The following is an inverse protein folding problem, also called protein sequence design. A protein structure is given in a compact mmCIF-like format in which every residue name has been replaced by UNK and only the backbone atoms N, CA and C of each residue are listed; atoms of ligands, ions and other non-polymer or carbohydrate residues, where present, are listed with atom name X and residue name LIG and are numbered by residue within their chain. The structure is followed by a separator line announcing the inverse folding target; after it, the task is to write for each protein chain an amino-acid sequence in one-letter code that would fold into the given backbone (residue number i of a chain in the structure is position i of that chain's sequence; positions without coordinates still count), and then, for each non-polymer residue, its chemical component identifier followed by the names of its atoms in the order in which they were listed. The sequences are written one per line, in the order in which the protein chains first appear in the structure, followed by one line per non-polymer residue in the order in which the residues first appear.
data_IF_412821111709
#
_entry.id   IF_412821111709
#
_cell.length_a   1.000
_cell.length_b   1.000
_cell.length_c   1.000
_cell.angle_alpha   90.00
_cell.angle_beta   90.00
_cell.angle_gamma   90.00
#
_symmetry.space_group_name_H-M   'P 1'
#
loop_
_entity.id
_entity.type
_entity.pdbx_description
1 polymer ?
#
# COMPACT_ATOMS: atom_id res chain seq x y z
N UNK A 1 -5.93 13.39 6.98
CA UNK A 1 -4.29 13.56 6.35
C UNK A 1 -4.67 13.16 4.73
N UNK A 2 -4.16 13.73 3.96
CA UNK A 2 -4.71 13.62 2.50
C UNK A 2 -3.00 12.81 2.41
N UNK A 3 -3.12 11.13 2.02
CA UNK A 3 -2.43 10.05 1.91
C UNK A 3 -1.83 10.48 0.06
N UNK A 4 -0.57 10.35 0.16
CA UNK A 4 -0.07 10.62 -1.68
C UNK A 4 -0.57 9.63 -2.15
N UNK A 5 -1.08 8.29 -1.70
CA UNK A 5 -2.03 7.38 -2.74
C UNK A 5 -3.12 6.98 -2.34
N UNK A 6 -4.02 7.45 -3.45
CA UNK A 6 -5.30 7.38 -3.27
C UNK A 6 -5.88 5.62 -3.37
N UNK A 7 -6.65 5.40 -2.45
CA UNK A 7 -6.99 3.44 -2.95
C UNK A 7 -8.00 3.43 -3.98
N UNK A 8 -8.67 4.10 -4.40
CA UNK A 8 -9.61 4.33 -4.96
C UNK A 8 -9.41 4.38 -7.03
N UNK A 9 -7.31 5.09 -6.85
CA UNK A 9 -6.98 5.02 -8.17
C UNK A 9 -6.60 3.67 -8.41
N UNK A 10 -6.78 2.83 -7.84
CA UNK A 10 -6.36 1.18 -8.09
C UNK A 10 -7.23 0.53 -8.38
N UNK A 11 -6.54 -0.95 -8.50
CA UNK A 11 -7.80 -2.43 -8.83
C UNK A 11 -8.48 -2.51 -7.18
N UNK A 12 -9.39 -3.57 -7.34
CA UNK A 12 -10.19 -3.67 -6.07
C UNK A 12 -9.55 -3.91 -5.20
N UNK A 13 -8.62 -5.18 -5.54
CA UNK A 13 -7.70 -5.45 -4.28
C UNK A 13 -6.32 -5.04 -3.65
N UNK A 14 -5.99 -3.95 -4.45
CA UNK A 14 -4.66 -3.04 -3.95
C UNK A 14 -5.34 -1.52 -3.36
N UNK A 15 -6.74 -1.31 -3.46
CA UNK A 15 -7.52 -0.31 -2.81
C UNK A 15 -7.85 -0.94 -1.43
N UNK A 16 -8.79 -2.17 -1.80
CA UNK A 16 -8.85 -2.69 -0.41
C UNK A 16 -7.80 -2.91 0.82
N UNK A 17 -6.47 -3.19 0.79
CA UNK A 17 -5.41 -3.40 0.90
C UNK A 17 -4.52 -1.83 1.20
N UNK A 18 -4.79 -1.07 0.53
CA UNK A 18 -4.18 0.21 0.66
C UNK A 18 -5.32 1.21 1.74
N UNK A 19 -6.41 0.80 1.24
CA UNK A 19 -7.75 1.35 2.95
C UNK A 19 -7.22 0.76 4.53
N UNK A 20 -6.94 -0.70 3.98
CA UNK A 20 -6.69 -1.17 5.52
C UNK A 20 -5.12 -0.98 6.03
N UNK A 21 -4.44 -0.82 5.41
CA UNK A 21 -3.15 -0.11 6.20
C UNK A 21 -3.52 1.04 6.56
N UNK A 22 -4.32 2.42 5.44
CA UNK A 22 -4.44 3.36 6.17
C UNK A 22 -5.36 3.50 7.76
N UNK A 23 -6.30 2.46 7.90
CA UNK A 23 -7.18 2.54 8.82
C UNK A 23 -6.04 2.17 10.10
N UNK A 24 -5.56 1.27 9.95
CA UNK A 24 -4.44 0.24 10.83
C UNK A 24 -3.49 1.59 11.28
N UNK A 25 -2.85 2.53 10.51
CA UNK A 25 -2.06 4.10 10.53
C UNK A 25 -2.89 4.51 11.34
N UNK A 26 -4.43 4.85 11.07
CA UNK A 26 -5.12 5.66 11.84
C UNK A 26 -5.17 5.20 13.32
N UNK A 27 -5.79 4.10 13.78
CA UNK A 27 -5.66 3.31 14.70
C UNK A 27 -4.44 2.98 15.18
N UNK A 28 -3.29 3.53 14.70
CA UNK A 28 -1.85 3.19 15.57
C UNK A 28 -1.41 2.01 15.60
N UNK A 29 -2.06 0.76 14.93
CA UNK A 29 -1.84 -0.68 14.92
C UNK A 29 -1.09 -1.08 13.81
N UNK A 30 0.79 -1.29 14.75
CA UNK A 30 1.26 -1.40 14.15
C UNK A 30 1.45 -2.69 13.52
N UNK A 31 0.88 -3.76 14.35
CA UNK A 31 0.63 -5.05 13.63
C UNK A 31 -0.01 -5.42 12.61
N UNK A 32 -0.97 -4.71 12.52
CA UNK A 32 -1.93 -5.29 11.57
C UNK A 32 -1.33 -4.25 10.13
N UNK A 33 -0.74 -2.94 10.42
CA UNK A 33 0.16 -2.64 9.44
C UNK A 33 1.26 -3.15 9.16
N UNK A 34 1.75 -4.42 9.61
CA UNK A 34 2.74 -5.03 9.27
C UNK A 34 2.03 -6.17 8.02
N UNK A 35 1.11 -6.44 8.34
CA UNK A 35 0.51 -7.65 7.43
C UNK A 35 -0.17 -6.95 6.78
N UNK A 36 -0.98 -5.75 6.31
CA UNK A 36 -1.13 -5.38 5.23
C UNK A 36 -0.12 -4.74 4.30
N UNK A 37 1.18 -4.29 4.90
CA UNK A 37 2.41 -4.15 4.44
C UNK A 37 2.91 -5.84 3.30
N UNK A 38 2.59 -6.74 3.71
CA UNK A 38 3.11 -8.01 3.08
C UNK A 38 1.68 -8.23 2.21
N UNK A 39 0.59 -7.89 2.20
CA UNK A 39 -0.81 -8.08 1.32
C UNK A 39 -0.15 -6.62 -0.16
N UNK A 40 0.66 -5.46 0.47
CA UNK A 40 0.76 -4.54 -0.53
C UNK A 40 1.88 -5.15 -1.26
N UNK A 41 3.10 -4.99 -0.77
CA UNK A 41 3.98 -5.75 -1.53
C UNK A 41 3.53 -6.82 -2.95
N UNK A 42 3.13 -7.79 -2.31
CA UNK A 42 2.24 -9.02 -3.60
C UNK A 42 1.62 -8.26 -4.34
N UNK A 43 0.35 -7.95 -4.30
CA UNK A 43 -0.38 -6.74 -4.89
C UNK A 43 0.35 -5.82 -6.16
N UNK A 44 1.12 -5.23 -5.15
CA UNK A 44 2.10 -4.06 -6.19
C UNK A 44 2.76 -4.92 -7.08
N UNK A 45 3.54 -6.15 -7.24
CA UNK A 45 4.03 -7.04 -7.89
C UNK A 45 3.39 -7.85 -9.13
N UNK A 46 2.00 -7.93 -8.37
CA UNK A 46 0.88 -8.52 -9.20
C UNK A 46 0.80 -6.97 -10.43
N UNK A 47 0.02 -6.22 -10.13
CA UNK A 47 -0.16 -4.98 -10.65
C UNK A 47 0.99 -4.66 -11.36
N UNK A 48 2.45 -4.51 -11.22
CA UNK A 48 3.77 -4.42 -12.22
C UNK A 48 3.47 -5.28 -13.24
N UNK A 49 3.26 -6.63 -12.91
CA UNK A 49 3.21 -7.69 -14.22
C UNK A 49 2.29 -7.68 -15.13
N UNK A 50 1.04 -7.35 -14.46
CA UNK A 50 -0.28 -6.55 -15.88
C UNK A 50 0.15 -5.40 -16.60
N UNK A 51 1.22 -4.71 -15.85
CA UNK A 51 1.21 -3.44 -16.37
C UNK A 51 0.59 -1.74 -16.08
N UNK A 52 -0.41 -2.52 -15.11
CA UNK A 52 -0.99 -1.49 -14.25
C UNK A 52 0.01 -0.15 -13.98
N UNK A 53 0.87 -0.49 -13.22
CA UNK A 53 1.91 0.31 -12.65
C UNK A 53 3.39 -0.26 -13.47
N UNK A 54 4.44 1.02 -13.21
CA UNK A 54 5.43 0.55 -13.38
C UNK A 54 6.14 0.05 -12.07
N UNK A 55 7.56 -0.38 -12.55
CA UNK A 55 8.41 -1.03 -11.49
C UNK A 55 9.07 0.19 -10.57
N UNK A 56 8.89 1.51 -11.22
CA UNK A 56 9.23 2.87 -9.93
C UNK A 56 7.93 3.30 -9.42
N UNK A 57 7.11 3.10 -9.60
CA UNK A 57 5.66 3.22 -9.01
C UNK A 57 5.85 2.45 -8.15
N UNK A 58 5.92 0.98 -8.20
CA UNK A 58 5.57 -0.18 -6.99
C UNK A 58 6.74 0.21 -6.02
N UNK A 59 8.24 0.37 -6.35
CA UNK A 59 9.82 1.29 -5.42
C UNK A 59 9.05 2.36 -4.68
N UNK A 60 8.30 3.04 -5.54
CA UNK A 60 7.99 4.78 -4.94
C UNK A 60 6.53 4.28 -3.39
N UNK A 61 5.80 3.04 -4.12
CA UNK A 61 4.80 2.93 -3.33
C UNK A 61 4.82 2.27 -1.99
N UNK A 62 5.79 1.13 -1.95
CA UNK A 62 6.62 0.60 -0.71
C UNK A 62 7.40 1.33 -0.10
N UNK A 63 8.33 2.42 -0.73
CA UNK A 63 8.54 2.86 0.19
C UNK A 63 7.93 4.39 1.29
N UNK A 64 7.00 4.73 0.51
CA UNK A 64 6.04 5.51 1.23
C UNK A 64 5.23 4.39 2.73
N UNK A 65 4.60 3.70 2.06
CA UNK A 65 4.25 2.75 2.96
C UNK A 65 4.99 2.27 4.17
N UNK A 66 6.26 1.93 3.73
CA UNK A 66 7.30 1.48 4.69
C UNK A 66 7.50 2.64 5.73
N UNK A 67 7.68 4.28 5.36
CA UNK A 67 8.20 5.03 6.33
C UNK A 67 6.56 4.99 7.32
N UNK A 68 5.39 4.97 6.57
CA UNK A 68 4.56 5.00 7.38
C UNK A 68 4.53 4.14 8.49
N UNK A 69 4.93 2.51 8.16
CA UNK A 69 5.03 1.39 9.49
C UNK A 69 6.28 2.05 10.16
N UNK A 70 7.55 2.26 9.83
CA UNK A 70 8.99 2.06 10.52
C UNK A 70 9.29 3.83 10.95
N UNK A 71 8.55 4.76 10.03
CA UNK A 71 9.11 5.88 10.49
C UNK A 71 8.26 6.38 11.81
#
# INVERSE_FOLDING_TARGET
MEYKYNPEDYEEVLCEYMTAFYRAYEEKNRLYMSAEMQHLYAETKYAMKEGDITSADREEMLNYFGELLYG
#
